data_IF_922666456116
#
_entry.id   IF_922666456116
#
_cell.length_a   1.000
_cell.length_b   1.000
_cell.length_c   1.000
_cell.angle_alpha   90.00
_cell.angle_beta   90.00
_cell.angle_gamma   90.00
#
_symmetry.space_group_name_H-M   'P 1'
#
loop_
_entity.id
_entity.type
_entity.pdbx_description
1 polymer ?
#
# COMPACT_ATOMS: atom_id res chain seq x y z
N UNK A 1 -1.26 19.92 31.55
CA UNK A 1 -1.65 17.99 30.86
C UNK A 1 -2.87 18.33 29.68
N UNK A 2 -3.64 18.61 29.92
CA UNK A 2 -4.51 18.27 28.50
C UNK A 2 -4.30 18.43 27.09
N UNK A 3 -3.07 19.23 26.63
CA UNK A 3 -2.94 19.52 25.38
C UNK A 3 -1.39 18.60 25.13
N UNK A 4 -0.75 17.98 26.20
CA UNK A 4 0.31 16.38 25.98
C UNK A 4 -0.32 15.51 25.36
N UNK A 5 -1.69 15.34 26.48
CA UNK A 5 -2.37 13.86 25.91
C UNK A 5 -2.91 13.97 24.52
N UNK A 6 -3.38 14.95 23.83
CA UNK A 6 -4.10 15.29 22.44
C UNK A 6 -3.05 15.06 21.53
N UNK A 7 -1.65 15.61 21.87
CA UNK A 7 -0.85 15.30 20.92
C UNK A 7 -0.32 13.71 20.76
N UNK A 8 -0.28 12.69 22.09
CA UNK A 8 -0.19 12.26 22.09
C UNK A 8 -1.14 10.71 21.17
N UNK A 9 -2.63 11.09 21.52
CA UNK A 9 -3.19 10.74 20.95
C UNK A 9 -3.67 10.84 19.07
N UNK A 10 -3.18 11.90 18.96
CA UNK A 10 -2.60 12.48 17.47
C UNK A 10 -1.76 11.63 16.83
N UNK A 11 -0.80 11.49 17.64
CA UNK A 11 0.63 10.93 16.90
C UNK A 11 0.32 9.01 16.86
N UNK A 12 -0.19 9.00 17.68
CA UNK A 12 -0.86 7.47 17.85
C UNK A 12 -1.63 7.35 16.27
N UNK A 13 -2.89 7.77 16.61
CA UNK A 13 -3.68 7.55 15.51
C UNK A 13 -3.20 8.18 13.97
N UNK A 14 -1.91 8.47 13.75
CA UNK A 14 -1.67 8.79 12.48
C UNK A 14 -0.65 7.81 12.29
N UNK A 15 0.35 7.69 12.85
CA UNK A 15 0.98 5.77 13.20
C UNK A 15 0.23 4.77 12.95
N UNK A 16 -1.25 4.73 13.72
CA UNK A 16 -1.90 3.54 13.06
C UNK A 16 -2.75 3.71 11.84
N UNK A 17 -2.81 4.91 11.09
CA UNK A 17 -3.43 4.97 9.43
C UNK A 17 -2.37 4.82 8.59
N UNK A 18 -1.33 5.09 9.12
CA UNK A 18 0.09 4.80 8.26
C UNK A 18 0.35 2.97 7.91
N UNK A 19 0.12 2.62 9.36
CA UNK A 19 0.56 1.30 9.32
C UNK A 19 -0.72 0.67 8.57
N UNK A 20 -2.03 0.59 9.32
CA UNK A 20 -3.58 0.15 7.95
C UNK A 20 -2.97 0.55 6.84
N UNK A 21 -2.29 2.14 6.28
CA UNK A 21 -1.95 2.26 4.76
C UNK A 21 -1.25 0.82 3.98
N UNK A 22 -0.43 0.70 4.77
CA UNK A 22 0.56 0.01 4.41
C UNK A 22 0.09 -1.74 4.09
N UNK A 23 -0.60 -1.99 5.45
CA UNK A 23 -1.40 -3.35 5.22
C UNK A 23 -2.12 -3.11 4.05
N UNK A 24 -2.75 -2.62 3.87
CA UNK A 24 -3.57 -2.13 3.08
C UNK A 24 -2.98 -2.54 1.27
N UNK A 25 -2.16 -1.73 1.18
CA UNK A 25 -1.07 -1.81 0.20
C UNK A 25 -0.63 -3.16 -0.22
N UNK A 26 0.11 -3.32 1.01
CA UNK A 26 0.44 -5.52 0.43
C UNK A 26 -1.09 -5.70 -0.01
N UNK A 27 -2.01 -6.26 0.50
CA UNK A 27 -2.86 -7.14 0.71
C UNK A 27 -3.51 -6.84 -1.04
N UNK A 28 -3.41 -5.42 -1.43
CA UNK A 28 -3.98 -4.97 -3.02
C UNK A 28 -3.13 -5.80 -3.77
N UNK A 29 -1.63 -5.88 -3.45
CA UNK A 29 -0.40 -5.94 -4.07
C UNK A 29 -0.76 -7.42 -4.27
N UNK A 30 -0.77 -8.01 -2.99
CA UNK A 30 -1.07 -9.81 -3.46
C UNK A 30 -2.14 -10.30 -4.18
N UNK A 31 -3.61 -9.76 -3.93
CA UNK A 31 -4.42 -9.89 -4.60
C UNK A 31 -4.12 -9.53 -6.18
N UNK A 32 -3.93 -8.56 -6.40
CA UNK A 32 -3.50 -8.10 -7.84
C UNK A 32 -2.60 -9.16 -8.40
N UNK A 33 -1.33 -9.70 -7.68
CA UNK A 33 -0.57 -10.48 -8.40
C UNK A 33 -0.63 -11.82 -8.38
N UNK A 34 -2.09 -12.06 -8.03
CA UNK A 34 -2.70 -13.49 -8.56
C UNK A 34 -2.85 -13.84 -10.01
N UNK A 35 -3.33 -12.55 -10.39
CA UNK A 35 -3.82 -12.85 -11.46
C UNK A 35 -2.63 -13.25 -12.79
N UNK A 36 -1.46 -12.51 -12.54
CA UNK A 36 -0.30 -12.31 -13.63
C UNK A 36 0.23 -13.94 -12.89
N UNK A 37 0.73 -14.26 -12.22
CA UNK A 37 1.09 -15.41 -11.77
C UNK A 37 0.35 -16.60 -12.00
N UNK A 38 -1.54 -17.07 -12.09
CA UNK A 38 -1.99 -17.95 -12.45
C UNK A 38 -2.25 -18.19 -13.87
N UNK A 39 -2.00 -16.47 -14.39
CA UNK A 39 -2.46 -16.76 -15.88
C UNK A 39 -1.49 -16.32 -17.21
N UNK A 40 -0.26 -16.23 -16.51
CA UNK A 40 0.98 -16.23 -17.75
C UNK A 40 1.92 -17.05 -17.59
N UNK A 41 2.46 -17.84 -18.14
CA UNK A 41 3.21 -19.09 -18.17
C UNK A 41 4.54 -18.34 -18.35
N UNK A 42 4.87 -17.43 -19.11
CA UNK A 42 5.88 -16.99 -19.02
C UNK A 42 6.65 -16.18 -17.83
N UNK A 43 7.34 -16.68 -17.27
CA UNK A 43 7.69 -16.41 -15.73
C UNK A 43 8.50 -14.91 -15.94
N UNK A 44 9.22 -14.68 -16.99
CA UNK A 44 10.09 -13.47 -16.68
C UNK A 44 8.36 -12.10 -17.41
N UNK A 45 7.82 -12.46 -18.13
CA UNK A 45 6.23 -11.55 -18.22
C UNK A 45 5.88 -11.47 -16.81
N UNK A 46 5.31 -12.37 -16.07
CA UNK A 46 4.64 -12.40 -15.66
C UNK A 46 5.34 -11.74 -14.04
N UNK A 47 6.38 -11.99 -13.99
CA UNK A 47 6.94 -10.67 -12.43
C UNK A 47 7.15 -9.51 -13.07
N UNK A 48 7.59 -9.19 -14.74
CA UNK A 48 7.38 -7.56 -15.19
C UNK A 48 6.35 -6.98 -14.52
N UNK A 49 4.88 -7.57 -14.81
CA UNK A 49 4.03 -7.09 -14.55
C UNK A 49 3.55 -7.28 -13.43
N UNK A 50 3.71 -8.30 -11.75
CA UNK A 50 3.88 -7.95 -10.70
C UNK A 50 4.78 -6.62 -9.78
N UNK A 51 6.32 -6.27 -10.63
CA UNK A 51 7.00 -5.43 -10.57
C UNK A 51 6.10 -4.36 -10.49
N UNK A 52 5.44 -4.08 -11.81
CA UNK A 52 4.95 -2.96 -12.30
C UNK A 52 3.44 -3.10 -11.29
N UNK A 53 3.17 -4.06 -10.63
CA UNK A 53 1.47 -3.81 -9.93
C UNK A 53 2.57 -2.78 -8.75
N UNK A 54 3.17 -3.55 -7.86
CA UNK A 54 4.04 -3.00 -6.24
C UNK A 54 4.20 -1.55 -7.04
N UNK A 55 5.14 -0.94 -8.17
CA UNK A 55 4.99 0.25 -8.11
C UNK A 55 4.12 1.02 -8.27
N UNK A 56 3.16 1.04 -8.63
CA UNK A 56 1.82 1.50 -9.17
C UNK A 56 1.34 1.47 -7.42
N UNK A 57 1.06 0.49 -7.26
CA UNK A 57 0.34 0.37 -5.41
C UNK A 57 0.76 1.04 -4.39
N UNK A 58 2.44 1.29 -4.63
CA UNK A 58 3.31 1.78 -3.55
C UNK A 58 2.85 2.96 -3.90
N UNK A 59 3.04 3.60 -5.80
CA UNK A 59 2.88 5.07 -5.76
C UNK A 59 1.64 5.61 -5.60
N UNK A 60 0.44 4.94 -5.54
CA UNK A 60 -0.99 5.33 -5.42
C UNK A 60 -1.30 5.18 -3.39
N UNK A 61 -0.64 4.42 -3.07
CA UNK A 61 -0.72 4.39 -1.77
C UNK A 61 0.37 5.66 -1.04
N UNK A 62 1.77 5.70 -1.22
CA UNK A 62 2.13 6.79 -0.70
C UNK A 62 2.29 8.25 -1.24
N UNK A 63 2.40 8.23 -2.82
CA UNK A 63 3.23 9.59 -3.42
C UNK A 63 1.67 10.37 -3.93
N UNK A 64 0.40 9.39 -4.26
CA UNK A 64 -0.53 10.26 -4.86
C UNK A 64 -1.29 10.63 -4.05
N UNK A 65 -1.87 11.83 -4.22
CA UNK A 65 -2.53 13.07 -3.20
C UNK A 65 -3.68 12.92 -4.35
N UNK A 66 -5.18 12.28 -3.89
CA UNK A 66 -6.41 12.48 -4.93
C UNK A 66 -6.65 14.16 -4.79
N UNK A 67 -6.68 14.96 -6.34
CA UNK A 67 -6.65 16.05 -6.39
C UNK A 67 -8.48 15.73 -5.69
N UNK A 68 -8.77 16.81 -4.74
CA UNK A 68 -9.95 16.30 -4.37
C UNK A 68 -10.34 17.18 -3.09
#
# INVERSE_FOLDING_TARGET
>A
MRGAIKKIFKLLLEDLKNDLKAYIAIFVIVILSLIPVTFIEDDQTAMLIVGAIVAIVFYMAYFYEPKG
#
